data_IF_380005265889
#
_entry.id   IF_380005265889
#
_cell.length_a   1.000
_cell.length_b   1.000
_cell.length_c   1.000
_cell.angle_alpha   90.00
_cell.angle_beta   90.00
_cell.angle_gamma   90.00
#
_symmetry.space_group_name_H-M   'P 1'
#
loop_
_entity.id
_entity.type
_entity.pdbx_description
1 polymer ?
#
# COMPACT_ATOMS: atom_id res chain seq x y z
N UNK A 1 -24.85 -1.54 -5.78
CA UNK A 1 -23.69 -2.16 -4.51
C UNK A 1 -22.44 -1.24 -4.51
N UNK A 2 -21.82 -1.25 -3.14
CA UNK A 2 -20.86 -0.63 -2.52
C UNK A 2 -19.45 -1.68 -3.13
N UNK A 3 -18.65 -1.62 -3.94
CA UNK A 3 -17.43 -2.48 -4.61
C UNK A 3 -15.97 -1.95 -3.61
N UNK A 4 -15.14 -2.76 -3.79
CA UNK A 4 -13.58 -2.10 -3.74
C UNK A 4 -13.05 -2.80 -4.19
N UNK A 5 -11.75 -2.42 -4.33
CA UNK A 5 -10.43 -2.63 -5.28
C UNK A 5 -9.46 -1.45 -4.41
N UNK A 6 -8.36 -2.36 -4.19
CA UNK A 6 -6.93 -1.90 -3.55
C UNK A 6 -5.71 -2.41 -4.65
N UNK A 7 -4.98 -2.35 -4.26
CA UNK A 7 -3.83 -2.34 -4.56
C UNK A 7 -2.22 -1.65 -4.12
N UNK A 8 -1.48 -2.42 -4.43
CA UNK A 8 0.18 -1.80 -3.83
C UNK A 8 0.47 -2.90 -2.29
N UNK A 9 2.00 -2.45 -2.57
CA UNK A 9 3.06 -3.29 -1.99
C UNK A 9 3.32 -2.43 -0.41
N UNK A 10 3.59 -3.23 0.35
CA UNK A 10 4.28 -2.47 1.64
C UNK A 10 5.01 -1.84 1.29
N UNK A 11 6.39 -1.61 0.82
CA UNK A 11 7.34 -1.12 0.38
C UNK A 11 7.75 -0.54 -0.93
N UNK A 12 6.35 -0.49 -1.87
CA UNK A 12 6.12 -0.16 -3.03
C UNK A 12 5.62 1.63 -3.11
N UNK A 13 5.73 2.53 -3.93
CA UNK A 13 5.38 3.75 -3.96
C UNK A 13 4.47 4.52 -3.06
N UNK A 14 3.22 3.69 -3.11
CA UNK A 14 1.77 4.01 -3.00
C UNK A 14 1.32 2.80 -2.26
N UNK A 15 0.08 2.69 -2.05
CA UNK A 15 -0.96 1.76 -2.07
C UNK A 15 -2.49 2.51 -2.42
N UNK A 16 -3.07 2.07 -3.30
CA UNK A 16 -4.35 3.08 -3.84
C UNK A 16 -5.57 1.83 -3.66
N UNK A 17 -6.78 2.64 -3.30
CA UNK A 17 -7.78 1.94 -2.90
C UNK A 17 -8.82 2.53 -3.62
N UNK A 18 -9.37 2.39 -4.87
CA UNK A 18 -10.95 2.59 -5.54
C UNK A 18 -12.53 1.80 -4.94
N UNK A 19 -13.08 2.90 -4.93
CA UNK A 19 -14.33 2.50 -4.56
C UNK A 19 -15.46 2.98 -5.42
N UNK A 20 -16.09 2.12 -6.10
CA UNK A 20 -17.23 2.51 -6.76
C UNK A 20 -18.55 2.08 -6.17
N UNK A 21 -19.94 2.61 -6.49
CA UNK A 21 -21.23 2.35 -6.15
C UNK A 21 -21.62 3.40 -4.89
N UNK A 22 -21.47 4.30 -5.28
CA UNK A 22 -21.75 5.82 -4.39
C UNK A 22 -22.57 6.50 -5.40
N UNK A 23 -23.35 7.20 -4.79
CA UNK A 23 -24.29 8.29 -5.21
C UNK A 23 -23.27 9.30 -5.53
N UNK A 24 -24.14 10.52 -6.09
CA UNK A 24 -23.14 11.70 -6.61
C UNK A 24 -23.89 12.63 -5.62
N UNK A 25 -23.38 13.42 -4.97
CA UNK A 25 -23.60 14.37 -3.95
C UNK A 25 -23.65 14.23 -2.68
N UNK A 26 -22.70 12.80 -2.22
CA UNK A 26 -22.37 12.15 -0.68
C UNK A 26 -21.45 13.40 -0.52
N UNK A 27 -20.80 13.50 0.79
CA UNK A 27 -19.91 14.43 1.34
C UNK A 27 -19.10 13.33 1.73
N UNK A 28 -17.58 13.44 1.44
CA UNK A 28 -16.33 12.54 1.37
C UNK A 28 -15.26 13.69 2.07
N UNK A 29 -14.92 13.41 3.41
CA UNK A 29 -14.03 14.21 3.82
C UNK A 29 -12.84 13.60 4.05
N UNK A 30 -11.55 14.39 3.25
CA UNK A 30 -10.52 14.23 3.54
C UNK A 30 -9.75 14.04 4.59
N UNK A 31 -10.28 14.95 5.74
CA UNK A 31 -9.94 15.17 6.95
C UNK A 31 -10.22 14.33 7.77
N UNK A 32 -11.91 13.54 7.91
CA UNK A 32 -11.69 12.14 8.23
C UNK A 32 -11.00 11.26 7.72
N UNK A 33 -10.55 10.91 6.58
CA UNK A 33 -10.06 9.87 5.92
C UNK A 33 -8.69 10.10 6.86
N UNK A 34 -7.83 11.25 7.42
CA UNK A 34 -6.54 11.39 7.83
C UNK A 34 -6.76 11.36 9.01
N UNK A 35 -7.95 11.82 9.93
CA UNK A 35 -7.74 11.56 11.35
C UNK A 35 -7.88 9.58 11.28
N UNK A 36 -8.72 8.90 10.52
CA UNK A 36 -8.71 7.37 10.44
C UNK A 36 -7.63 6.79 10.12
N UNK A 37 -6.49 7.56 9.42
CA UNK A 37 -5.65 7.09 9.00
C UNK A 37 -4.15 6.90 10.46
N UNK A 38 -4.23 8.54 10.87
CA UNK A 38 -3.27 8.86 12.24
C UNK A 38 -4.07 7.96 12.87
N UNK A 39 -5.60 7.76 13.10
CA UNK A 39 -5.89 6.67 14.71
C UNK A 39 -5.48 5.34 14.57
N UNK A 40 -5.07 4.62 12.86
CA UNK A 40 -4.96 3.46 13.17
C UNK A 40 -3.36 3.13 13.17
N UNK A 41 -2.53 4.14 13.99
CA UNK A 41 -0.74 4.12 13.92
C UNK A 41 -1.24 4.28 15.19
N UNK A 42 -2.36 4.76 16.20
CA UNK A 42 -1.98 4.44 17.81
C UNK A 42 -1.94 3.26 18.02
N UNK A 43 -1.99 2.54 19.13
CA UNK A 43 -1.85 1.52 19.86
C UNK A 43 -0.95 0.56 20.64
N UNK A 44 -0.86 0.06 21.59
CA UNK A 44 0.42 -0.63 22.23
C UNK A 44 0.71 -1.76 21.45
N UNK A 45 1.68 -1.53 21.12
CA UNK A 45 2.67 -3.03 20.34
C UNK A 45 2.77 -2.48 18.58
N UNK A 46 2.54 -1.44 18.59
CA UNK A 46 2.92 -0.73 16.67
C UNK A 46 4.17 -0.95 17.04
N UNK A 47 4.70 -1.41 15.64
CA UNK A 47 6.10 -1.25 15.04
C UNK A 47 6.76 0.28 15.11
N UNK A 48 7.87 0.01 15.27
CA UNK A 48 8.35 1.63 15.57
C UNK A 48 8.94 2.34 14.11
N UNK A 49 8.33 1.58 12.85
CA UNK A 49 7.96 1.97 11.54
C UNK A 49 6.81 3.49 11.61
N UNK A 50 5.81 2.56 12.35
CA UNK A 50 4.50 3.53 12.05
C UNK A 50 4.79 4.51 13.09
N UNK A 51 5.46 4.68 14.17
CA UNK A 51 5.49 6.35 14.77
C UNK A 51 6.17 7.41 13.80
N UNK A 52 6.83 6.92 12.04
CA UNK A 52 7.50 7.99 11.14
C UNK A 52 6.91 8.25 10.44
N UNK A 53 6.03 6.98 9.62
CA UNK A 53 5.22 7.21 8.59
C UNK A 53 4.03 8.71 9.00
N UNK A 54 4.13 9.36 7.92
CA UNK A 54 2.96 10.27 7.84
C UNK A 54 2.58 9.72 6.38
N UNK A 55 1.03 9.60 6.53
CA UNK A 55 0.49 9.10 5.05
C UNK A 55 0.13 10.14 4.24
N UNK A 56 0.86 9.66 3.02
CA UNK A 56 0.28 11.09 2.19
C UNK A 56 -0.82 10.90 1.60
N UNK A 57 -2.01 11.09 1.67
CA UNK A 57 -3.30 10.96 1.52
C UNK A 57 -3.04 12.31 0.18
N UNK A 58 -3.80 11.20 -1.09
CA UNK A 58 -4.73 12.30 -2.27
C UNK A 58 -5.67 11.53 -2.81
N UNK A 59 -6.63 11.86 -2.81
CA UNK A 59 -7.93 11.97 -4.02
C UNK A 59 -7.45 12.17 -5.36
N UNK A 60 -7.40 10.76 -6.16
CA UNK A 60 -6.88 11.21 -7.79
C UNK A 60 -8.25 11.07 -8.39
N UNK A 61 -9.49 11.07 -7.92
CA UNK A 61 -10.64 11.04 -8.49
C UNK A 61 -11.98 10.81 -7.90
N UNK A 62 -12.82 11.06 -8.63
CA UNK A 62 -14.39 11.12 -8.05
C UNK A 62 -15.06 11.60 -7.05
N UNK A 63 -14.31 13.10 -6.67
CA UNK A 63 -14.62 13.46 -5.39
C UNK A 63 -14.56 15.30 -6.36
N UNK A 64 -15.49 16.12 -6.04
CA UNK A 64 -15.17 17.41 -6.19
C UNK A 64 -15.85 18.61 -4.96
N UNK A 65 -14.88 18.95 -4.73
CA UNK A 65 -15.55 20.74 -3.76
C UNK A 65 -16.39 19.45 -1.94
N UNK A 66 -15.36 18.15 -2.14
CA UNK A 66 -15.96 17.57 -0.42
C UNK A 66 -17.19 16.68 -0.74
N UNK A 67 -17.51 16.48 -2.10
CA UNK A 67 -18.46 15.74 -2.67
C UNK A 67 -18.47 15.27 -3.76
N UNK A 68 -18.73 13.60 -3.65
CA UNK A 68 -18.61 12.30 -4.80
C UNK A 68 -19.94 12.56 -6.03
N UNK A 69 -19.00 12.42 -7.19
CA UNK A 69 -19.38 12.82 -8.30
C UNK A 69 -20.06 11.31 -9.00
N UNK A 70 -20.29 10.23 -8.37
CA UNK A 70 -21.11 9.46 -8.59
C UNK A 70 -20.31 8.46 -9.23
N UNK A 71 -19.25 8.78 -10.05
CA UNK A 71 -18.29 7.77 -10.61
C UNK A 71 -17.15 7.14 -9.43
N UNK A 72 -16.31 6.60 -10.26
CA UNK A 72 -15.30 5.83 -8.92
C UNK A 72 -14.40 6.87 -8.32
N UNK A 73 -14.24 6.54 -7.06
CA UNK A 73 -13.16 7.57 -6.02
C UNK A 73 -12.32 6.60 -6.18
N UNK A 74 -10.98 7.47 -6.31
CA UNK A 74 -9.34 6.70 -6.08
C UNK A 74 -9.01 7.66 -5.23
N UNK A 75 -8.47 6.20 -4.42
CA UNK A 75 -7.75 7.00 -3.09
C UNK A 75 -6.01 6.68 -3.28
N UNK A 76 -5.42 7.14 -2.99
CA UNK A 76 -3.93 7.00 -3.06
C UNK A 76 -3.11 7.70 -1.62
N UNK A 77 -2.42 6.51 -1.39
CA UNK A 77 -1.70 6.68 0.22
C UNK A 77 0.09 6.44 -0.07
N UNK A 78 0.18 7.50 -0.34
CA UNK A 78 2.22 7.62 -0.33
C UNK A 78 2.92 6.30 0.21
N UNK A 79 4.31 6.48 0.40
CA UNK A 79 4.83 5.72 0.74
C UNK A 79 6.07 6.64 0.99
N UNK A 80 6.51 7.28 2.32
CA UNK A 80 7.43 7.75 2.45
C UNK A 80 8.69 7.63 2.83
N UNK A 81 8.79 5.90 2.72
CA UNK A 81 9.66 4.84 2.49
C UNK A 81 10.27 4.77 1.10
N UNK A 82 9.47 5.30 0.18
CA UNK A 82 9.76 5.07 -1.40
C UNK A 82 11.10 5.40 -1.81
N UNK A 83 11.86 6.52 -1.60
CA UNK A 83 13.39 6.41 -2.03
C UNK A 83 13.89 5.20 -1.86
N UNK A 84 13.85 4.35 -0.62
CA UNK A 84 14.96 3.72 -0.10
C UNK A 84 14.05 2.27 -0.68
N UNK A 85 13.64 2.07 -1.64
CA UNK A 85 13.29 0.62 -2.41
C UNK A 85 12.52 0.83 -3.56
N UNK A 86 12.97 2.26 -4.22
CA UNK A 86 12.79 2.23 -5.49
C UNK A 86 13.89 1.05 -6.58
N UNK A 87 14.36 1.02 -6.36
CA UNK A 87 15.59 -0.04 -6.87
C UNK A 87 15.32 -1.81 -6.84
N UNK A 88 14.65 -2.37 -5.24
CA UNK A 88 14.40 -3.65 -5.35
C UNK A 88 12.79 -3.77 -5.15
N UNK A 89 12.24 -2.85 -5.19
CA UNK A 89 10.28 -2.65 -5.94
C UNK A 89 10.49 -2.09 -7.17
N UNK A 90 11.35 -1.76 -7.69
CA UNK A 90 11.36 -1.54 -9.54
C UNK A 90 10.07 -2.64 -9.84
N UNK A 91 9.04 -1.38 -11.14
CA UNK A 91 8.24 -2.18 -11.66
C UNK A 91 8.82 -2.79 -12.88
N UNK A 92 9.86 -1.61 -13.19
CA UNK A 92 10.84 -1.75 -14.03
C UNK A 92 11.81 -2.98 -14.22
N UNK A 93 12.31 -3.52 -15.67
CA UNK A 93 13.07 -4.58 -14.88
C UNK A 93 14.89 -3.98 -14.15
N UNK A 94 15.40 -4.92 -13.61
CA UNK A 94 16.42 -4.55 -13.06
C UNK A 94 16.92 -5.12 -13.07
N UNK A 95 18.42 -4.82 -12.99
CA UNK A 95 19.66 -6.07 -13.05
C UNK A 95 20.19 -6.17 -11.28
N UNK A 96 19.74 -7.30 -10.79
CA UNK A 96 19.58 -8.12 -9.44
C UNK A 96 20.79 -7.98 -9.18
N UNK A 97 22.38 -8.16 -10.01
CA UNK A 97 23.08 -7.97 -9.35
C UNK A 97 24.05 -6.80 -8.66
N UNK A 98 23.08 -5.82 -9.17
CA UNK A 98 23.52 -4.09 -9.07
C UNK A 98 22.54 -4.16 -7.62
N UNK A 99 21.72 -4.78 -7.14
CA UNK A 99 20.82 -4.44 -6.26
C UNK A 99 21.44 -4.06 -4.84
N UNK A 100 21.26 -3.37 -3.66
CA UNK A 100 21.85 -2.96 -2.65
C UNK A 100 22.13 -4.36 -1.70
N UNK A 101 22.73 -4.46 -1.11
CA UNK A 101 23.02 -5.56 -0.49
C UNK A 101 21.94 -5.47 1.03
N UNK A 102 21.75 -6.46 1.38
CA UNK A 102 20.85 -6.44 2.55
C UNK A 102 19.19 -6.38 2.04
N UNK A 103 19.29 -4.87 1.61
CA UNK A 103 17.59 -4.91 1.18
C UNK A 103 16.80 -5.80 0.02
N UNK A 104 18.03 -5.54 -1.16
CA UNK A 104 18.01 -6.25 -2.40
C UNK A 104 18.25 -7.66 -2.32
N UNK A 105 18.85 -8.16 -1.34
CA UNK A 105 19.21 -9.89 -1.13
C UNK A 105 17.72 -10.92 -0.74
N UNK A 106 17.57 -11.73 -1.35
CA UNK A 106 16.50 -12.39 -2.10
C UNK A 106 16.18 -13.22 -0.47
N UNK A 107 14.76 -13.13 -0.50
CA UNK A 107 14.21 -13.37 0.64
C UNK A 107 13.77 -15.15 0.41
N UNK A 108 14.38 -16.03 1.02
CA UNK A 108 14.31 -16.90 0.90
C UNK A 108 13.73 -17.85 1.80
N UNK A 109 13.49 -17.18 3.36
CA UNK A 109 12.84 -17.79 4.18
C UNK A 109 11.78 -17.01 4.55
N UNK A 110 10.59 -17.67 5.02
CA UNK A 110 9.36 -17.47 4.78
C UNK A 110 9.25 -17.37 6.36
N UNK A 111 8.10 -15.77 7.10
CA UNK A 111 8.42 -15.74 8.49
C UNK A 111 7.15 -16.85 8.85
N UNK A 112 7.57 -17.15 10.06
CA UNK A 112 6.32 -18.00 11.16
C UNK A 112 5.53 -17.50 11.21
N UNK A 113 4.22 -17.64 11.12
CA UNK A 113 2.88 -17.47 11.15
C UNK A 113 2.52 -15.98 10.69
N UNK A 114 2.86 -15.83 9.03
CA UNK A 114 2.74 -15.23 8.31
C UNK A 114 2.45 -16.22 7.07
N UNK A 115 1.90 -15.05 5.91
CA UNK A 115 1.26 -15.80 4.68
C UNK A 115 2.41 -16.60 3.91
N UNK A 116 3.80 -16.17 3.79
CA UNK A 116 4.66 -16.02 3.39
C UNK A 116 4.98 -17.65 2.64
N UNK A 117 4.93 -18.34 3.35
CA UNK A 117 5.09 -20.03 2.80
C UNK A 117 4.23 -20.49 2.15
N UNK A 118 2.81 -20.18 2.30
CA UNK A 118 1.25 -20.47 1.68
C UNK A 118 1.31 -19.82 0.22
N UNK A 119 1.49 -18.12 0.30
CA UNK A 119 1.60 -17.70 -0.50
C UNK A 119 2.81 -17.92 -1.94
N UNK A 120 3.94 -18.07 -1.26
CA UNK A 120 5.21 -18.70 -2.40
C UNK A 120 4.85 -19.90 -2.83
N UNK A 121 4.05 -20.68 -2.07
CA UNK A 121 3.19 -22.38 -2.89
C UNK A 121 2.21 -21.69 -3.91
N UNK A 122 1.58 -21.18 -3.14
CA UNK A 122 0.31 -21.02 -4.43
C UNK A 122 0.70 -20.29 -5.86
N UNK A 123 1.93 -19.04 -5.67
CA UNK A 123 1.51 -18.49 -6.93
C UNK A 123 3.47 -19.24 -7.40
N UNK A 124 4.00 -20.07 -6.92
CA UNK A 124 5.03 -20.55 -7.49
C UNK A 124 6.57 -19.46 -7.03
N UNK A 125 6.79 -18.43 -6.09
CA UNK A 125 7.44 -17.80 -5.80
C UNK A 125 8.56 -18.73 -5.20
N UNK A 126 9.96 -18.37 -5.66
CA UNK A 126 10.98 -18.64 -5.16
C UNK A 126 11.18 -18.07 -3.62
N UNK A 127 10.94 -16.55 -3.64
CA UNK A 127 11.57 -15.64 -3.24
C UNK A 127 10.46 -15.34 -2.37
N UNK A 128 10.19 -14.93 -1.28
CA UNK A 128 9.31 -14.45 -0.27
C UNK A 128 8.37 -12.81 -0.55
N UNK A 129 9.47 -12.10 -1.03
CA UNK A 129 9.34 -10.85 -1.28
C UNK A 129 8.01 -10.54 -1.99
N UNK A 130 7.55 -11.27 -2.54
CA UNK A 130 6.95 -11.03 -4.05
C UNK A 130 5.55 -11.50 -3.31
N UNK A 131 5.32 -11.91 -2.25
CA UNK A 131 4.11 -12.34 -1.33
C UNK A 131 3.99 -11.56 -0.25
N UNK A 132 5.09 -11.00 0.91
CA UNK A 132 5.15 -10.27 2.22
C UNK A 132 5.00 -8.86 1.89
N UNK A 133 5.21 -8.49 0.90
CA UNK A 133 4.77 -6.94 0.22
C UNK A 133 3.27 -6.62 0.57
N UNK A 134 2.63 -7.73 -0.02
CA UNK A 134 0.90 -7.76 -0.09
C UNK A 134 0.30 -7.10 0.97
#
# INVERSE_FOLDING_TARGET
>A
MLRWLTAGESHGPDRVASREGRPAGGLVSLDAIRADLARRKLGYGRGARMKFEEDELTLSGGVRFGHSMGSPIAVRIGNTEWPRWVDVMSAEPVDVEKLPKGRGAPLTRPRPGHADLVGMQKYGFEEARNVLER
#
